data_IF_488211213974
#
_entry.id   IF_488211213974
#
_cell.length_a   1.000
_cell.length_b   1.000
_cell.length_c   1.000
_cell.angle_alpha   90.00
_cell.angle_beta   90.00
_cell.angle_gamma   90.00
#
_symmetry.space_group_name_H-M   'P 1'
#
loop_
_entity.id
_entity.type
_entity.pdbx_description
1 polymer ?
#
# COMPACT_ATOMS: atom_id res chain seq x y z
N UNK A 1 3.09 -7.63 50.90
CA UNK A 1 4.22 -8.00 49.73
C UNK A 1 3.95 -6.26 49.56
N UNK A 2 5.45 -5.47 49.55
CA UNK A 2 5.68 -4.05 49.09
C UNK A 2 5.89 -3.63 48.09
N UNK A 3 5.42 -2.59 47.39
CA UNK A 3 5.96 -2.17 45.66
C UNK A 3 6.76 -1.77 45.82
N UNK A 4 7.45 -1.93 44.75
CA UNK A 4 8.97 -1.74 44.24
C UNK A 4 9.14 0.21 44.21
N UNK A 5 9.76 0.69 44.57
CA UNK A 5 10.12 2.37 44.88
C UNK A 5 10.49 2.56 43.63
N UNK A 6 10.16 2.17 42.44
CA UNK A 6 10.60 2.18 40.79
C UNK A 6 9.44 3.16 40.32
N UNK A 7 8.25 2.53 41.23
CA UNK A 7 6.89 2.25 40.95
C UNK A 7 6.10 3.94 41.45
N UNK A 8 6.11 4.26 41.86
CA UNK A 8 5.48 5.34 42.69
C UNK A 8 5.63 6.74 42.33
N UNK A 9 6.90 6.71 41.32
CA UNK A 9 7.48 7.88 40.58
C UNK A 9 7.06 8.93 39.69
N UNK A 10 6.21 8.04 39.04
CA UNK A 10 5.08 8.40 37.94
C UNK A 10 3.92 8.90 38.38
N UNK A 11 3.66 9.52 39.67
CA UNK A 11 2.61 10.27 40.14
C UNK A 11 2.30 12.31 39.61
N UNK A 12 1.60 11.67 38.52
CA UNK A 12 1.42 13.26 38.04
C UNK A 12 2.04 14.28 38.61
N UNK A 13 3.49 14.30 37.29
CA UNK A 13 3.97 15.82 37.40
C UNK A 13 3.20 16.69 36.49
N UNK A 14 2.19 17.49 37.26
CA UNK A 14 1.64 18.86 36.25
C UNK A 14 2.66 19.85 35.65
N UNK A 15 3.01 19.04 34.59
CA UNK A 15 4.74 19.77 33.77
C UNK A 15 3.71 20.71 33.09
N UNK A 16 4.35 22.44 33.46
CA UNK A 16 3.12 23.13 32.53
C UNK A 16 3.78 22.53 30.97
N UNK A 17 2.94 22.90 30.14
CA UNK A 17 2.97 22.51 28.85
C UNK A 17 4.33 23.19 28.18
N UNK A 18 4.61 24.28 28.62
CA UNK A 18 5.46 24.95 27.83
C UNK A 18 6.64 24.87 28.51
N UNK A 19 6.77 24.27 29.89
CA UNK A 19 8.07 23.58 30.09
C UNK A 19 8.84 22.36 29.63
N UNK A 20 7.10 21.69 29.30
CA UNK A 20 7.69 20.45 28.85
C UNK A 20 8.31 20.61 27.28
N UNK A 21 7.82 21.69 26.69
CA UNK A 21 8.36 21.80 25.42
C UNK A 21 9.50 22.10 24.92
N UNK A 22 9.89 23.03 26.22
CA UNK A 22 11.23 23.49 26.27
C UNK A 22 12.44 22.24 26.24
N UNK A 23 11.98 21.25 27.20
CA UNK A 23 13.17 20.65 28.08
C UNK A 23 13.22 19.45 26.63
N UNK A 24 11.90 18.52 25.94
CA UNK A 24 11.79 18.38 24.18
C UNK A 24 12.99 19.70 22.77
N UNK A 25 12.35 20.16 22.74
CA UNK A 25 13.10 21.11 21.96
C UNK A 25 14.81 21.00 22.77
N UNK A 26 15.41 21.17 23.93
CA UNK A 26 16.47 21.18 24.29
C UNK A 26 17.08 19.88 24.03
N UNK A 27 16.29 18.85 24.34
CA UNK A 27 16.55 17.31 23.99
C UNK A 27 16.53 16.99 22.56
N UNK A 28 15.82 17.58 21.79
CA UNK A 28 16.21 17.47 20.19
C UNK A 28 17.18 18.47 19.63
N UNK A 29 17.88 19.68 19.87
CA UNK A 29 19.24 20.22 19.87
C UNK A 29 19.88 19.16 20.26
N UNK A 30 20.24 18.57 21.23
CA UNK A 30 21.25 17.91 22.22
C UNK A 30 20.96 16.37 21.13
N UNK A 31 20.58 15.69 20.57
CA UNK A 31 20.85 14.80 19.99
C UNK A 31 20.93 15.44 18.53
N UNK A 32 20.83 16.16 17.95
CA UNK A 32 21.07 16.94 16.61
C UNK A 32 22.61 17.19 16.81
N UNK A 33 22.92 17.50 17.73
CA UNK A 33 24.78 17.72 18.02
C UNK A 33 25.31 16.27 17.77
N UNK A 34 24.84 15.26 18.51
CA UNK A 34 25.50 14.13 19.26
C UNK A 34 25.68 13.41 17.49
N UNK A 35 24.27 13.37 16.52
CA UNK A 35 24.19 12.87 15.20
C UNK A 35 25.55 13.39 14.42
N UNK A 36 25.54 14.79 14.38
CA UNK A 36 26.91 15.43 13.67
C UNK A 36 28.10 15.30 14.17
N UNK A 37 28.33 15.06 15.50
CA UNK A 37 29.17 14.51 16.02
C UNK A 37 29.98 13.03 15.58
N UNK A 38 28.72 11.53 15.86
CA UNK A 38 28.99 10.88 15.22
C UNK A 38 29.17 11.05 13.57
N UNK A 39 28.64 11.71 12.70
CA UNK A 39 28.58 11.53 11.56
C UNK A 39 29.80 12.01 11.03
N UNK A 40 30.76 13.16 11.64
CA UNK A 40 32.11 13.92 11.61
C UNK A 40 33.21 12.66 11.91
N UNK A 41 32.95 11.61 13.32
CA UNK A 41 33.41 10.60 13.59
C UNK A 41 33.82 9.28 12.78
N UNK A 42 32.25 9.26 12.10
CA UNK A 42 32.24 7.86 10.85
C UNK A 42 33.10 8.26 9.90
N UNK A 43 33.33 9.99 9.12
CA UNK A 43 34.33 10.32 8.52
C UNK A 43 35.98 10.63 8.34
N UNK A 44 35.78 10.65 9.94
CA UNK A 44 37.17 10.26 10.07
C UNK A 44 37.81 8.82 10.02
N UNK A 45 36.80 7.67 11.06
CA UNK A 45 37.28 6.45 10.66
C UNK A 45 37.33 5.81 9.13
N UNK A 46 36.62 6.52 8.21
CA UNK A 46 36.34 6.03 7.00
C UNK A 46 37.64 6.56 6.37
N UNK A 47 38.84 6.48 6.57
CA UNK A 47 39.61 7.39 5.80
C UNK A 47 41.08 6.35 5.85
N UNK A 48 41.00 4.94 6.72
CA UNK A 48 42.02 3.88 6.61
C UNK A 48 42.06 2.66 5.55
N UNK A 49 41.91 2.91 4.17
CA UNK A 49 42.31 1.55 3.83
C UNK A 49 43.66 1.13 3.56
N UNK A 50 43.77 0.27 4.32
CA UNK A 50 45.03 -1.02 4.58
C UNK A 50 44.69 -2.24 4.50
N UNK A 51 45.39 -3.83 3.79
CA UNK A 51 44.39 -4.39 3.20
C UNK A 51 45.35 -5.66 4.11
N UNK A 52 44.38 -6.83 4.52
CA UNK A 52 45.16 -8.20 4.35
C UNK A 52 46.31 -8.80 6.21
N UNK A 53 45.62 -9.30 6.43
CA UNK A 53 46.26 -10.68 6.79
C UNK A 53 45.45 -11.36 8.04
N UNK A 54 45.07 -12.83 7.32
CA UNK A 54 45.02 -13.97 8.12
C UNK A 54 45.82 -14.38 8.80
N UNK A 55 44.91 -15.12 10.22
CA UNK A 55 45.81 -15.84 10.99
C UNK A 55 44.62 -17.05 11.75
N UNK A 56 44.69 -18.14 11.28
CA UNK A 56 43.59 -19.10 12.09
C UNK A 56 44.13 -19.37 12.77
N UNK A 57 43.43 -19.99 14.21
CA UNK A 57 43.37 -20.75 14.87
C UNK A 57 42.60 -21.06 16.31
N UNK A 58 41.42 -22.13 15.42
CA UNK A 58 40.53 -22.97 15.81
C UNK A 58 41.37 -24.17 17.13
N UNK A 59 40.25 -23.87 18.24
CA UNK A 59 40.24 -24.79 18.73
C UNK A 59 38.50 -25.19 19.94
N UNK A 60 37.97 -25.69 18.77
CA UNK A 60 36.77 -26.74 19.77
C UNK A 60 35.89 -26.32 20.54
N UNK A 61 34.83 -26.46 19.77
CA UNK A 61 33.33 -26.96 20.56
C UNK A 61 32.41 -26.55 20.57
N UNK A 62 31.23 -26.29 20.00
CA UNK A 62 29.71 -26.83 19.87
C UNK A 62 29.18 -26.48 18.95
N UNK A 63 28.19 -27.21 18.33
CA UNK A 63 27.57 -27.06 17.68
C UNK A 63 26.31 -26.34 16.65
N UNK A 64 27.21 -25.55 16.09
CA UNK A 64 27.12 -24.35 15.28
C UNK A 64 25.84 -24.51 13.72
N UNK A 65 24.73 -24.01 13.81
CA UNK A 65 24.18 -23.80 12.72
C UNK A 65 24.61 -23.19 10.79
N UNK A 66 26.10 -23.14 11.39
CA UNK A 66 26.97 -22.08 10.30
C UNK A 66 27.38 -22.95 9.15
N UNK A 67 26.66 -24.62 9.00
CA UNK A 67 27.37 -24.96 7.65
C UNK A 67 26.67 -24.72 6.58
N UNK A 68 25.43 -24.61 6.51
CA UNK A 68 24.96 -24.02 5.34
C UNK A 68 24.95 -22.40 4.80
N UNK A 69 25.91 -21.66 5.87
CA UNK A 69 25.64 -20.16 5.89
C UNK A 69 27.16 -20.19 5.45
N UNK A 70 28.36 -21.13 5.26
CA UNK A 70 29.37 -20.97 5.41
C UNK A 70 29.97 -21.34 3.89
N UNK A 71 29.09 -22.38 3.09
CA UNK A 71 29.49 -22.24 1.28
C UNK A 71 29.21 -21.12 0.68
N UNK A 72 28.69 -19.91 1.38
CA UNK A 72 28.56 -18.74 0.17
C UNK A 72 29.60 -17.77 1.09
N UNK A 73 30.28 -18.20 1.89
CA UNK A 73 31.35 -17.15 2.69
C UNK A 73 32.76 -16.75 2.26
N UNK A 74 32.70 -17.20 0.86
CA UNK A 74 33.64 -17.29 -0.20
C UNK A 74 33.52 -16.20 -1.39
N UNK A 75 32.07 -16.22 -1.54
CA UNK A 75 31.77 -14.99 -2.72
C UNK A 75 32.47 -13.91 -2.99
N UNK A 76 33.46 -13.82 -3.66
CA UNK A 76 33.73 -12.11 -3.20
C UNK A 76 32.78 -11.14 -3.75
N UNK A 77 32.60 -10.08 -2.43
CA UNK A 77 31.80 -9.07 -2.52
C UNK A 77 31.23 -8.77 -3.78
N UNK A 78 32.09 -8.62 -4.26
CA UNK A 78 31.74 -7.93 -6.51
C UNK A 78 30.12 -8.55 -6.85
N UNK A 79 30.49 -10.33 -6.04
CA UNK A 79 29.15 -11.47 -6.76
C UNK A 79 27.74 -10.91 -5.84
N UNK A 80 27.80 -10.50 -4.65
CA UNK A 80 27.12 -10.15 -3.81
C UNK A 80 25.98 -9.31 -4.62
N UNK A 81 26.87 -7.98 -5.09
CA UNK A 81 27.03 -6.50 -5.14
C UNK A 81 26.42 -7.03 -7.09
N UNK A 82 27.11 -8.07 -7.80
CA UNK A 82 26.01 -8.11 -9.32
C UNK A 82 25.08 -9.12 -9.00
N UNK A 83 24.56 -9.68 -7.81
CA UNK A 83 23.26 -10.15 -7.99
C UNK A 83 22.45 -9.56 -7.44
N UNK A 84 22.73 -8.34 -6.54
CA UNK A 84 21.85 -7.32 -6.02
C UNK A 84 21.60 -6.60 -7.09
N UNK A 85 22.49 -6.72 -7.75
CA UNK A 85 21.92 -5.17 -9.26
C UNK A 85 21.05 -6.26 -10.21
N UNK A 86 21.45 -7.10 -10.77
CA UNK A 86 20.24 -8.59 -10.78
C UNK A 86 19.27 -8.14 -10.24
N UNK A 87 18.94 -8.43 -9.29
CA UNK A 87 17.49 -8.14 -8.32
C UNK A 87 16.53 -7.05 -8.13
N UNK A 88 17.54 -5.94 -8.37
CA UNK A 88 17.42 -4.62 -8.59
C UNK A 88 16.31 -4.79 -10.32
N UNK A 89 17.41 -5.10 -11.02
CA UNK A 89 16.65 -4.65 -12.45
C UNK A 89 15.67 -5.82 -12.55
N UNK A 90 15.68 -6.62 -12.46
CA UNK A 90 14.01 -7.88 -12.13
C UNK A 90 12.87 -7.26 -11.35
N UNK A 91 13.03 -6.40 -10.16
CA UNK A 91 12.23 -5.71 -9.09
C UNK A 91 11.75 -5.10 -10.45
N UNK A 92 12.44 -3.76 -10.82
CA UNK A 92 11.83 -2.73 -12.35
C UNK A 92 11.23 -3.37 -12.91
N UNK A 93 11.84 -4.52 -13.65
CA UNK A 93 10.86 -5.63 -14.77
C UNK A 93 9.74 -5.79 -14.18
N UNK A 94 9.74 -6.56 -13.04
CA UNK A 94 8.57 -6.98 -12.66
C UNK A 94 7.33 -5.36 -12.15
N UNK A 95 7.78 -4.73 -11.66
CA UNK A 95 6.82 -3.20 -11.36
C UNK A 95 6.45 -2.72 -13.04
N UNK A 96 7.20 -2.58 -13.35
CA UNK A 96 7.28 -2.03 -14.94
C UNK A 96 5.44 -2.93 -15.48
N UNK A 97 5.87 -4.06 -15.45
CA UNK A 97 4.48 -5.20 -16.18
C UNK A 97 3.90 -5.15 -15.53
N UNK A 98 3.76 -5.02 -13.75
CA UNK A 98 2.91 -5.18 -12.68
C UNK A 98 2.03 -3.59 -13.32
N UNK A 99 2.53 -2.38 -13.53
CA UNK A 99 1.78 -1.28 -13.90
C UNK A 99 1.07 -1.49 -15.30
N UNK A 100 1.62 -2.24 -16.53
CA UNK A 100 1.63 -2.17 -17.64
C UNK A 100 -0.23 -3.30 -17.43
N UNK A 101 0.02 -4.30 -16.97
CA UNK A 101 -1.38 -4.89 -16.81
C UNK A 101 -2.39 -4.20 -16.16
N UNK A 102 -1.98 -3.59 -15.22
CA UNK A 102 -3.34 -2.45 -14.56
C UNK A 102 -3.47 -1.44 -15.28
N UNK A 103 -3.00 -0.74 -16.04
CA UNK A 103 -3.82 -0.05 -16.82
C UNK A 103 -4.22 -0.67 -18.12
N UNK A 104 -3.87 -2.09 -18.52
CA UNK A 104 -5.06 -2.48 -19.69
C UNK A 104 -6.19 -3.06 -19.06
N UNK A 105 -6.16 -3.68 -17.65
CA UNK A 105 -6.91 -3.57 -16.75
C UNK A 105 -7.94 -2.64 -16.85
N UNK A 106 -7.36 -1.76 -16.39
CA UNK A 106 -8.33 -0.19 -16.32
C UNK A 106 -9.05 -0.30 -17.49
N UNK A 107 -8.42 0.19 -18.85
CA UNK A 107 -9.08 0.32 -20.24
C UNK A 107 -10.13 -0.48 -20.84
N UNK A 108 -9.75 -1.73 -20.06
CA UNK A 108 -10.87 -3.28 -20.76
C UNK A 108 -11.80 -2.70 -20.07
N UNK A 109 -11.99 -2.64 -18.45
CA UNK A 109 -12.84 -2.19 -17.63
C UNK A 109 -13.86 -1.31 -18.00
N UNK A 110 -13.19 0.18 -18.36
CA UNK A 110 -13.91 1.38 -18.82
C UNK A 110 -14.43 0.87 -20.34
N UNK A 111 -13.75 0.15 -21.32
CA UNK A 111 -14.56 -0.50 -22.31
C UNK A 111 -16.30 -1.52 -22.41
N UNK A 112 -15.96 -2.19 -21.30
CA UNK A 112 -17.09 -2.85 -21.39
C UNK A 112 -18.10 -2.39 -20.70
N UNK A 113 -18.00 -1.17 -19.16
CA UNK A 113 -19.24 -0.67 -18.68
C UNK A 113 -19.71 0.40 -19.76
N UNK A 114 -19.08 0.98 -20.72
CA UNK A 114 -19.47 1.74 -21.98
C UNK A 114 -20.15 0.74 -22.97
N UNK A 115 -20.34 0.28 -23.61
CA UNK A 115 -20.96 -0.97 -23.88
C UNK A 115 -21.99 -1.13 -23.12
N UNK A 116 -22.01 -1.62 -22.01
CA UNK A 116 -23.46 -1.82 -21.28
C UNK A 116 -23.95 -0.53 -20.90
N UNK A 117 -23.43 0.25 -21.04
CA UNK A 117 -24.57 1.74 -20.67
C UNK A 117 -25.00 2.02 -22.57
N UNK A 118 -24.53 1.86 -23.29
CA UNK A 118 -25.05 1.74 -24.98
C UNK A 118 -26.40 0.99 -24.76
N UNK A 119 -25.88 -0.59 -24.50
CA UNK A 119 -26.81 -1.40 -24.43
C UNK A 119 -28.07 -0.63 -23.57
N UNK A 120 -28.03 -0.69 -22.01
CA UNK A 120 -28.57 -0.19 -21.73
C UNK A 120 -29.62 0.71 -21.91
N UNK A 121 -29.27 2.05 -22.97
CA UNK A 121 -30.23 2.89 -23.49
C UNK A 121 -30.73 2.14 -24.89
N UNK A 122 -29.97 1.27 -25.58
CA UNK A 122 -31.33 1.02 -26.50
C UNK A 122 -31.88 -0.05 -26.10
N UNK A 123 -32.15 -0.52 -24.84
CA UNK A 123 -32.98 -1.53 -24.04
C UNK A 123 -34.22 -0.16 -24.30
N UNK A 124 -33.51 0.68 -23.31
CA UNK A 124 -34.92 1.77 -22.89
C UNK A 124 -35.86 2.32 -23.99
N UNK A 125 -34.84 2.85 -24.82
CA UNK A 125 -35.14 3.43 -26.37
C UNK A 125 -36.61 2.35 -26.73
N UNK A 126 -36.28 0.87 -26.92
CA UNK A 126 -36.92 0.02 -27.24
C UNK A 126 -38.47 -0.28 -26.12
N UNK A 127 -38.33 0.19 -24.58
CA UNK A 127 -39.25 -0.06 -23.89
C UNK A 127 -40.07 1.68 -23.61
N UNK A 128 -39.79 2.46 -24.47
CA UNK A 128 -40.62 3.93 -24.79
C UNK A 128 -40.15 4.71 -24.06
N UNK A 129 -38.61 4.21 -23.37
CA UNK A 129 -38.04 5.39 -22.53
C UNK A 129 -38.22 5.32 -21.16
N UNK A 130 -38.57 4.15 -20.42
CA UNK A 130 -38.71 3.46 -18.89
C UNK A 130 -38.85 2.44 -18.85
N UNK A 131 -38.34 1.85 -17.92
CA UNK A 131 -38.23 0.62 -17.21
C UNK A 131 -37.75 0.38 -15.69
N UNK A 132 -38.80 -0.80 -15.03
CA UNK A 132 -37.68 -1.23 -13.57
C UNK A 132 -36.59 -1.51 -13.72
N UNK A 133 -36.09 -1.28 -12.62
CA UNK A 133 -34.36 -1.98 -12.22
C UNK A 133 -34.24 -3.34 -12.50
N UNK A 134 -35.19 -4.41 -11.55
CA UNK A 134 -35.59 -5.85 -11.92
C UNK A 134 -35.36 -6.12 -13.30
N UNK A 135 -36.32 -5.70 -14.32
CA UNK A 135 -36.30 -6.00 -15.56
C UNK A 135 -34.93 -6.18 -16.34
N UNK A 136 -34.30 -4.56 -16.24
CA UNK A 136 -32.96 -4.27 -16.65
C UNK A 136 -32.19 -4.88 -16.19
N UNK A 137 -31.93 -5.35 -15.28
CA UNK A 137 -31.26 -6.82 -14.26
C UNK A 137 -31.24 -7.57 -15.31
N UNK A 138 -32.59 -7.77 -15.79
CA UNK A 138 -32.78 -9.34 -16.10
C UNK A 138 -32.13 -9.46 -18.03
N UNK A 139 -32.24 -8.30 -18.64
CA UNK A 139 -32.48 -8.23 -19.86
C UNK A 139 -31.21 -7.79 -20.01
N UNK A 140 -29.94 -7.18 -18.92
CA UNK A 140 -28.53 -7.07 -19.15
C UNK A 140 -27.91 -8.33 -18.31
N UNK A 141 -28.75 -9.64 -17.97
CA UNK A 141 -27.87 -10.43 -17.37
C UNK A 141 -27.25 -10.16 -16.50
N UNK A 142 -27.04 -9.04 -15.93
CA UNK A 142 -26.58 -8.26 -14.68
C UNK A 142 -27.10 -9.20 -13.02
N UNK A 143 -26.03 -9.07 -12.03
CA UNK A 143 -26.54 -9.91 -10.58
C UNK A 143 -26.55 -7.96 -9.82
N UNK A 144 -27.48 -7.74 -9.12
CA UNK A 144 -28.10 -6.99 -8.63
C UNK A 144 -27.05 -5.41 -8.16
N UNK A 145 -25.87 -6.41 -7.98
CA UNK A 145 -24.25 -5.83 -7.43
C UNK A 145 -24.14 -4.89 -8.84
N UNK A 146 -23.84 -5.64 -9.39
CA UNK A 146 -23.29 -4.99 -10.74
C UNK A 146 -24.10 -4.05 -11.78
N UNK A 147 -25.60 -4.20 -11.82
CA UNK A 147 -26.36 -3.06 -11.99
C UNK A 147 -25.97 -2.15 -11.58
N UNK A 148 -26.14 -2.42 -9.58
CA UNK A 148 -26.14 -1.17 -9.10
C UNK A 148 -24.65 -0.15 -9.07
N UNK A 149 -23.57 -0.77 -9.35
CA UNK A 149 -22.45 0.16 -9.57
C UNK A 149 -22.78 0.55 -11.01
N UNK A 150 -23.36 0.18 -11.97
CA UNK A 150 -23.45 0.69 -13.28
C UNK A 150 -24.55 1.54 -13.67
N UNK A 151 -25.34 1.60 -12.51
CA UNK A 151 -26.04 2.47 -12.60
C UNK A 151 -25.62 3.85 -12.44
N UNK A 152 -24.65 3.78 -11.09
CA UNK A 152 -23.39 5.07 -10.46
C UNK A 152 -22.69 5.62 -11.53
N UNK A 153 -22.21 4.55 -12.52
CA UNK A 153 -21.60 5.46 -13.47
C UNK A 153 -22.64 6.36 -14.33
N UNK A 154 -24.05 5.92 -14.38
CA UNK A 154 -24.99 6.79 -15.77
C UNK A 154 -24.70 8.47 -15.34
N UNK A 155 -24.88 8.78 -16.66
CA UNK A 155 -24.96 10.15 -16.94
C UNK A 155 -26.25 10.89 -16.40
N UNK A 156 -25.66 11.28 -15.07
CA UNK A 156 -27.46 12.13 -14.97
C UNK A 156 -28.44 13.09 -15.67
N UNK A 157 -27.58 13.77 -16.49
CA UNK A 157 -28.04 14.15 -17.39
C UNK A 157 -28.86 13.46 -18.38
N UNK A 158 -28.44 12.45 -18.75
CA UNK A 158 -29.30 11.66 -20.10
C UNK A 158 -30.57 10.84 -19.06
N UNK A 159 -30.07 10.48 -18.10
CA UNK A 159 -30.89 9.28 -17.21
C UNK A 159 -31.29 9.76 -15.59
N UNK A 160 -32.44 9.34 -15.33
CA UNK A 160 -33.39 9.80 -14.19
C UNK A 160 -33.71 8.24 -13.41
N UNK A 161 -33.36 8.29 -12.30
CA UNK A 161 -34.35 7.00 -11.49
C UNK A 161 -35.33 7.86 -10.79
N UNK A 162 -36.60 7.22 -10.66
CA UNK A 162 -37.80 7.15 -10.46
C UNK A 162 -38.52 6.26 -9.18
N UNK A 163 -39.32 6.24 -8.35
CA UNK A 163 -39.98 5.20 -8.03
C UNK A 163 -41.10 5.52 -8.85
N UNK A 164 -41.77 3.73 -9.28
CA UNK A 164 -42.71 3.44 -9.41
C UNK A 164 -43.96 3.88 -8.50
N UNK A 165 -44.49 4.61 -9.41
CA UNK A 165 -46.18 5.22 -9.17
C UNK A 165 -46.99 3.94 -8.32
N UNK A 166 -47.15 3.76 -7.87
CA UNK A 166 -48.16 2.55 -7.55
C UNK A 166 -47.87 1.38 -6.79
N UNK A 167 -46.19 1.20 -6.92
CA UNK A 167 -45.49 -0.25 -5.99
C UNK A 167 -45.64 -0.02 -4.68
N UNK A 168 -46.38 -0.68 -4.18
CA UNK A 168 -46.68 -0.78 -2.46
C UNK A 168 -44.81 -1.12 -2.14
N UNK A 169 -43.78 -1.53 -2.59
CA UNK A 169 -42.44 -1.93 -2.76
C UNK A 169 -40.95 -1.30 -3.34
N UNK A 170 -41.13 0.31 -3.28
CA UNK A 170 -40.56 0.91 -3.36
C UNK A 170 -39.38 0.74 -4.85
N UNK A 171 -39.90 0.45 -5.50
CA UNK A 171 -39.46 -0.32 -6.68
C UNK A 171 -38.72 0.60 -7.71
N UNK A 172 -37.55 1.12 -8.39
CA UNK A 172 -37.13 2.37 -8.93
C UNK A 172 -36.96 1.78 -10.20
N UNK A 173 -37.39 2.57 -11.03
CA UNK A 173 -37.53 2.55 -12.95
C UNK A 173 -36.03 3.61 -12.74
N UNK A 174 -35.58 3.17 -14.36
CA UNK A 174 -34.67 4.35 -14.51
C UNK A 174 -35.61 4.56 -16.09
N UNK A 175 -35.17 6.11 -16.13
CA UNK A 175 -35.94 7.10 -16.95
C UNK A 175 -34.90 7.58 -18.04
N UNK A 176 -34.47 7.89 -19.66
CA UNK A 176 -34.54 8.12 -20.41
C UNK A 176 -34.78 9.87 -20.56
N UNK A 177 -34.05 10.48 -20.31
CA UNK A 177 -34.31 11.49 -20.34
C UNK A 177 -34.77 12.23 -21.99
#
# INVERSE_FOLDING_TARGET
MALSPAEEQYSKISINPIALQKILLQELLNLREERQQLLAKLKDLGGTPEPGRNLVGSVNGELDLKEDISKQADAPPFEVSAKMLEMDQTIRLLEQRISSMEEKKRTSHGRTTAHRIKRLEELLKGYGGSQAFKQLQSDLGLSPSQFTRLVKCLDKRCFEIQRCPGAQRGEKMLILK
#
